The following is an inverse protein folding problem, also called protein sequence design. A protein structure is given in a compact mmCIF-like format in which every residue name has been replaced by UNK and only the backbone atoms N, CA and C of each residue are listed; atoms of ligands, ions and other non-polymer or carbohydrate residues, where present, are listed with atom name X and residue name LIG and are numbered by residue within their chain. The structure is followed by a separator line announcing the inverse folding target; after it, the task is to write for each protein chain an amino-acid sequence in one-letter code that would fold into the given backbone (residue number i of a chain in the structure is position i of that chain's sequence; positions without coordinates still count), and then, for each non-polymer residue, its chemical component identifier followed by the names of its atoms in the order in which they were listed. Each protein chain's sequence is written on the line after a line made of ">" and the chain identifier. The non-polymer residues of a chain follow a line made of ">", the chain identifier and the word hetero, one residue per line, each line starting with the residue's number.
data_IF_800901407676
#
_entry.id   IF_800901407676
#
_cell.length_a   1.000
_cell.length_b   1.000
_cell.length_c   1.000
_cell.angle_alpha   90.00
_cell.angle_beta   90.00
_cell.angle_gamma   90.00
#
_symmetry.space_group_name_H-M   'P 1'
#
loop_
_entity.id
_entity.type
_entity.pdbx_description
1 polymer ?
#
# COMPACT_ATOMS: atom_id res chain seq x y z
N UNK A 1 -15.82 20.16 -20.87
CA UNK A 1 -15.39 18.80 -20.67
C UNK A 1 -14.53 19.08 -19.89
N UNK A 2 -15.06 18.28 -18.04
CA UNK A 2 -14.72 18.29 -16.92
C UNK A 2 -13.29 17.43 -17.35
N UNK A 3 -11.79 17.63 -16.90
CA UNK A 3 -10.69 17.52 -16.17
C UNK A 3 -10.96 15.91 -15.60
N UNK A 4 -11.53 14.94 -15.89
CA UNK A 4 -11.77 13.86 -14.49
C UNK A 4 -10.15 13.41 -14.12
N UNK A 5 -9.88 12.94 -15.23
CA UNK A 5 -8.07 12.55 -15.29
C UNK A 5 -6.76 13.62 -14.17
N UNK A 6 -7.30 14.68 -14.15
CA UNK A 6 -6.25 15.55 -13.37
C UNK A 6 -6.72 15.54 -12.24
N UNK A 7 -7.97 15.36 -12.10
CA UNK A 7 -8.60 15.54 -10.48
C UNK A 7 -8.18 13.89 -9.82
N UNK A 8 -7.98 12.61 -10.45
CA UNK A 8 -7.50 11.54 -9.65
C UNK A 8 -6.29 11.29 -9.62
N UNK A 9 -5.24 12.24 -10.66
CA UNK A 9 -3.78 11.84 -10.57
C UNK A 9 -3.54 13.01 -9.63
N UNK A 10 -4.15 14.21 -8.95
CA UNK A 10 -4.06 14.97 -7.94
C UNK A 10 -4.10 14.73 -6.67
N UNK A 11 -5.33 14.08 -6.67
CA UNK A 11 -6.06 13.21 -5.05
C UNK A 11 -5.17 12.30 -4.62
N UNK A 12 -4.83 11.07 -5.79
CA UNK A 12 -4.05 9.82 -5.61
C UNK A 12 -3.05 10.73 -5.13
N UNK A 13 -1.80 11.19 -5.83
CA UNK A 13 -0.50 11.85 -5.14
C UNK A 13 -0.80 12.07 -3.92
N UNK A 14 -1.68 13.23 -3.65
CA UNK A 14 -1.64 13.86 -1.75
C UNK A 14 -1.64 12.69 -1.63
N UNK A 15 -2.84 11.64 -1.39
CA UNK A 15 -2.56 10.47 -0.46
C UNK A 15 -1.14 9.48 -0.23
N UNK A 16 -0.80 9.46 -1.91
CA UNK A 16 0.30 8.93 -1.77
C UNK A 16 1.61 9.81 -0.85
N UNK A 17 1.36 10.76 -0.99
CA UNK A 17 2.26 11.38 0.13
C UNK A 17 2.34 11.48 1.24
N UNK A 18 1.01 11.12 1.61
CA UNK A 18 0.58 11.29 3.11
C UNK A 18 1.18 9.75 3.39
N UNK A 19 0.84 8.72 3.02
CA UNK A 19 1.43 6.94 3.08
C UNK A 19 2.79 7.25 3.33
N UNK A 20 3.43 8.16 2.21
CA UNK A 20 4.81 8.23 2.57
C UNK A 20 5.48 9.24 3.29
N UNK A 21 4.40 9.82 3.90
CA UNK A 21 4.94 11.00 5.09
C UNK A 21 4.17 9.80 6.52
N UNK A 22 3.48 9.00 6.49
CA UNK A 22 3.13 8.05 7.70
C UNK A 22 4.23 6.89 7.34
N UNK A 23 4.70 6.38 6.47
CA UNK A 23 5.54 5.01 6.58
C UNK A 23 6.82 5.33 6.26
N UNK A 24 7.26 5.86 5.42
CA UNK A 24 8.57 6.76 5.38
C UNK A 24 9.51 7.23 6.29
N UNK A 25 8.74 7.64 7.12
CA UNK A 25 10.11 8.28 8.80
C UNK A 25 10.60 7.16 9.42
N UNK A 26 11.14 6.06 8.53
CA UNK A 26 10.75 5.04 9.86
C UNK A 26 11.73 3.69 9.32
N UNK A 27 13.14 4.43 8.91
CA UNK A 27 14.65 3.63 9.05
C UNK A 27 14.65 2.86 10.29
N UNK A 28 13.90 3.02 11.71
CA UNK A 28 14.08 2.05 12.63
C UNK A 28 12.57 2.59 13.73
N UNK A 29 11.76 3.25 12.59
CA UNK A 29 10.87 4.07 13.77
C UNK A 29 9.39 2.97 14.28
N UNK A 30 9.10 2.81 15.62
CA UNK A 30 7.79 1.64 15.84
C UNK A 30 6.62 2.58 15.17
N UNK A 31 6.33 1.46 14.48
CA UNK A 31 5.31 1.66 13.35
C UNK A 31 3.90 1.31 14.66
N UNK A 32 3.14 2.78 14.94
CA UNK A 32 2.22 2.68 15.89
C UNK A 32 0.85 2.11 15.12
N UNK A 33 -0.39 1.44 15.99
CA UNK A 33 -1.41 0.97 15.61
C UNK A 33 -1.94 2.24 14.98
N UNK A 34 -2.41 3.36 15.60
CA UNK A 34 -2.96 4.24 14.72
C UNK A 34 -2.24 4.81 13.68
N UNK A 35 -0.78 4.54 13.60
CA UNK A 35 -0.12 4.76 12.14
C UNK A 35 -0.67 3.61 11.06
N UNK A 36 -1.03 2.68 11.49
CA UNK A 36 -1.40 1.37 10.82
C UNK A 36 -2.64 1.79 10.09
N UNK A 37 -3.80 2.20 11.26
CA UNK A 37 -4.97 2.33 11.07
C UNK A 37 -5.40 3.64 9.81
N UNK A 38 -4.23 4.36 10.05
CA UNK A 38 -4.34 5.91 9.29
C UNK A 38 -3.97 5.46 7.61
N UNK A 39 -2.83 4.43 7.66
CA UNK A 39 -2.66 3.82 6.54
C UNK A 39 -3.21 3.05 5.71
N UNK A 40 -4.31 2.18 6.63
CA UNK A 40 -5.13 1.39 6.21
C UNK A 40 -6.42 2.59 5.29
N UNK A 41 -6.65 3.60 6.24
CA UNK A 41 -7.43 4.54 5.35
C UNK A 41 -7.27 4.75 4.23
N UNK A 42 -6.04 5.54 3.98
CA UNK A 42 -5.87 6.12 2.96
C UNK A 42 -5.54 4.60 1.84
N UNK A 43 -5.37 3.94 2.24
CA UNK A 43 -5.03 2.48 0.92
C UNK A 43 -6.57 2.14 0.66
N UNK A 44 -7.52 2.56 1.61
CA UNK A 44 -8.67 2.20 1.38
C UNK A 44 -9.30 3.20 0.58
N UNK A 45 -9.19 4.27 0.35
CA UNK A 45 -9.37 5.72 -0.23
C UNK A 45 -8.65 5.29 -1.36
N UNK A 46 -7.61 4.55 -1.82
CA UNK A 46 -6.61 4.95 -3.46
C UNK A 46 -7.49 3.43 -4.33
N UNK A 47 -7.90 2.64 -3.10
CA UNK A 47 -8.81 1.60 -3.54
C UNK A 47 -10.06 1.94 -3.93
N UNK A 48 -11.03 2.52 -3.73
CA UNK A 48 -12.09 2.98 -4.11
C UNK A 48 -12.24 3.96 -5.46
N UNK A 49 -10.51 4.65 -5.09
CA UNK A 49 -10.21 5.61 -6.60
C UNK A 49 -10.13 4.70 -7.58
N UNK A 50 -9.62 3.49 -7.26
CA UNK A 50 -8.87 3.10 -8.53
C UNK A 50 -9.76 2.14 -8.97
N UNK A 51 -10.81 1.69 -9.02
CA UNK A 51 -12.16 0.80 -8.59
C UNK A 51 -12.77 2.04 -9.37
N UNK A 52 -12.48 3.36 -9.31
CA UNK A 52 -13.87 4.24 -9.71
C UNK A 52 -13.43 4.97 -11.21
N UNK A 53 -12.12 4.29 -11.69
CA UNK A 53 -11.30 4.93 -12.71
C UNK A 53 -11.19 3.38 -13.10
N UNK A 54 -11.72 2.29 -13.00
CA UNK A 54 -11.54 1.15 -14.03
C UNK A 54 -9.92 0.79 -14.00
N UNK A 55 -9.43 0.36 -12.70
CA UNK A 55 -7.89 -0.04 -12.71
C UNK A 55 -7.61 -0.95 -12.15
N UNK A 56 -7.54 -2.28 -12.22
CA UNK A 56 -7.86 -3.46 -12.08
C UNK A 56 -6.70 -3.82 -10.87
N UNK A 57 -5.51 -3.34 -11.74
CA UNK A 57 -4.02 -3.89 -11.14
C UNK A 57 -4.09 -3.01 -10.01
N UNK A 58 -4.34 -1.90 -9.91
CA UNK A 58 -3.96 -0.70 -8.64
C UNK A 58 -5.50 -0.94 -7.73
N UNK A 59 -6.32 -1.75 -8.17
CA UNK A 59 -7.66 -1.82 -7.33
C UNK A 59 -7.04 -2.77 -6.47
N UNK A 60 -6.35 -4.24 -7.25
CA UNK A 60 -6.01 -5.00 -6.48
C UNK A 60 -4.61 -4.83 -5.74
N UNK A 61 -3.86 -3.98 -5.98
CA UNK A 61 -2.40 -3.56 -5.15
C UNK A 61 -3.22 -2.90 -3.84
N UNK A 62 -3.82 -1.96 -4.25
CA UNK A 62 -4.03 -1.16 -3.11
C UNK A 62 -5.40 -1.77 -1.92
N UNK A 63 -5.81 -2.79 -2.01
CA UNK A 63 -6.44 -3.66 -1.60
C UNK A 63 -5.42 -4.46 -0.24
N UNK A 64 -4.80 -5.10 -0.71
CA UNK A 64 -3.71 -5.94 -0.49
C UNK A 64 -2.75 -5.48 0.27
N UNK A 65 -2.35 -4.03 0.19
CA UNK A 65 -1.59 -3.10 1.00
C UNK A 65 -2.21 -2.15 1.93
N UNK A 66 -4.31 -2.35 2.13
CA UNK A 66 -4.81 -2.12 2.83
C UNK A 66 -4.56 -3.27 4.17
N UNK A 67 -4.88 -4.79 3.70
CA UNK A 67 -4.72 -5.93 4.42
C UNK A 67 -3.67 -6.37 4.94
N UNK A 68 -2.24 -5.52 3.87
CA UNK A 68 -1.20 -5.75 4.93
C UNK A 68 -0.99 -4.97 6.02
N UNK A 69 -1.39 -3.52 6.10
CA UNK A 69 -1.48 -2.85 7.34
C UNK A 69 -2.32 -3.23 8.50
N UNK A 70 -3.57 -4.06 7.89
CA UNK A 70 -4.10 -4.91 9.26
C UNK A 70 -3.45 -5.49 9.75
N UNK A 71 -2.34 -6.81 8.85
CA UNK A 71 -1.40 -7.64 9.62
C UNK A 71 -0.30 -6.76 10.26
N UNK A 72 -0.06 -5.90 9.59
CA UNK A 72 1.58 -5.07 10.72
C UNK A 72 0.86 -4.81 11.97
N UNK A 73 -0.78 -4.11 11.90
CA UNK A 73 -1.20 -3.79 13.55
C UNK A 73 -1.47 -5.08 14.33
N UNK A 74 -1.97 -6.31 13.63
CA UNK A 74 -1.93 -7.45 14.38
C UNK A 74 -0.47 -7.53 15.15
N UNK A 75 0.50 -7.76 14.52
CA UNK A 75 2.12 -7.59 15.22
C UNK A 75 2.39 -7.13 16.23
N UNK A 76 1.50 -5.97 16.15
CA UNK A 76 2.04 -4.85 17.48
C UNK A 76 2.08 -5.29 18.53
N UNK A 77 3.14 -4.83 19.48
CA UNK A 77 3.68 -3.65 19.57
C UNK A 77 5.31 -4.59 19.11
N UNK A 78 5.16 -6.03 18.09
CA UNK A 78 6.29 -6.25 17.78
C UNK A 78 7.13 -5.60 16.65
N UNK A 79 8.56 -5.15 16.43
CA UNK A 79 8.64 -4.66 15.63
C UNK A 79 9.20 -5.36 14.11
N UNK A 80 8.74 -4.23 13.33
CA UNK A 80 8.61 -5.16 11.88
C UNK A 80 10.48 -5.09 11.19
N UNK A 81 10.03 -6.95 10.92
CA UNK A 81 11.23 -7.18 10.75
C UNK A 81 11.57 -6.36 8.80
N UNK A 82 13.00 -6.66 9.02
CA UNK A 82 13.48 -6.03 7.32
C UNK A 82 13.01 -6.36 6.30
N UNK A 83 12.42 -7.63 6.46
CA UNK A 83 11.71 -8.16 5.26
C UNK A 83 10.71 -7.57 4.99
N UNK A 84 9.74 -7.29 6.37
CA UNK A 84 8.07 -6.68 6.11
C UNK A 84 8.32 -4.86 6.15
N UNK A 85 9.42 -4.27 6.37
CA UNK A 85 9.72 -2.87 6.28
C UNK A 85 9.96 -2.93 4.80
N UNK A 86 10.67 -3.66 4.20
CA UNK A 86 11.28 -3.63 2.50
C UNK A 86 10.08 -3.97 1.67
N UNK A 87 9.28 -4.67 1.95
CA UNK A 87 7.77 -5.38 1.49
C UNK A 87 7.00 -4.23 1.20
N UNK A 88 6.90 -3.29 2.30
CA UNK A 88 5.94 -1.85 2.67
C UNK A 88 6.70 -0.94 2.12
N UNK A 89 8.23 -1.08 1.88
CA UNK A 89 8.64 0.20 0.65
C UNK A 89 8.04 0.19 -0.31
N UNK A 90 8.69 -1.27 -0.75
CA UNK A 90 8.61 -1.47 -2.47
C UNK A 90 6.94 -1.29 -2.93
N UNK A 91 5.94 -1.47 -2.10
CA UNK A 91 4.55 -1.47 -2.39
C UNK A 91 4.40 -0.33 -2.25
N UNK A 92 4.49 1.04 -1.63
CA UNK A 92 4.11 2.54 -1.88
C UNK A 92 5.55 3.10 -3.07
N UNK A 93 6.63 2.18 -3.41
CA UNK A 93 6.95 2.31 -4.77
C UNK A 93 5.96 2.06 -5.88
N UNK A 94 5.51 1.38 -5.97
CA UNK A 94 4.83 0.09 -6.84
C UNK A 94 3.90 1.62 -6.74
N UNK A 95 2.94 2.12 -6.17
CA UNK A 95 1.73 2.68 -5.77
C UNK A 95 2.34 4.25 -6.42
N UNK A 96 3.34 4.17 -6.10
CA UNK A 96 4.12 5.79 -6.96
C UNK A 96 4.25 5.93 -8.68
N UNK A 97 4.88 4.61 -8.94
CA UNK A 97 5.01 4.54 -10.22
C UNK A 97 3.94 4.21 -11.51
N UNK A 98 2.32 3.39 -10.22
CA UNK A 98 1.47 3.31 -10.97
C UNK A 98 0.66 4.66 -10.86
N UNK A 99 0.45 5.36 -9.81
CA UNK A 99 -0.18 6.45 -10.13
C UNK A 99 0.75 8.26 -10.68
N UNK A 100 1.65 7.99 -10.64
CA UNK A 100 2.51 8.99 -11.13
C UNK A 100 3.16 9.07 -12.27
N UNK A 101 3.96 7.52 -12.47
CA UNK A 101 4.81 7.58 -14.03
C UNK A 101 4.10 7.18 -14.39
N UNK A 102 2.92 5.89 -14.61
CA UNK A 102 2.14 5.07 -15.59
C UNK A 102 3.16 4.16 -16.35
N UNK A 103 4.72 3.69 -15.26
CA UNK A 103 5.70 3.17 -15.45
C UNK A 103 5.42 1.87 -14.41
N UNK A 104 4.55 1.23 -14.83
CA UNK A 104 4.66 -0.04 -14.08
C UNK A 104 4.75 -1.24 -14.68
N UNK A 105 4.99 -2.56 -14.90
CA UNK A 105 4.90 -3.59 -15.69
C UNK A 105 3.32 -4.65 -14.95
N UNK A 106 2.21 -4.83 -15.09
CA UNK A 106 1.88 -5.80 -14.71
C UNK A 106 2.26 -6.53 -14.20
N UNK A 107 3.94 -7.07 -14.89
CA UNK A 107 4.28 -9.05 -13.73
C UNK A 107 4.88 -8.65 -12.47
N UNK A 108 5.22 -7.35 -12.53
CA UNK A 108 5.93 -6.36 -10.82
C UNK A 108 5.15 -6.22 -10.30
N UNK A 109 3.68 -5.77 -10.24
CA UNK A 109 2.57 -6.14 -9.49
C UNK A 109 1.95 -7.40 -9.04
N UNK A 110 1.99 -8.34 -10.42
CA UNK A 110 1.69 -9.94 -10.18
C UNK A 110 2.95 -10.66 -8.86
N UNK A 111 4.36 -10.02 -8.96
CA UNK A 111 5.01 -10.44 -8.66
C UNK A 111 4.92 -10.49 -6.76
N UNK A 112 4.91 -8.67 -6.70
CA UNK A 112 4.80 -8.29 -5.39
C UNK A 112 3.39 -8.71 -4.59
N UNK A 113 2.63 -9.04 -5.52
CA UNK A 113 0.90 -9.27 -5.15
C UNK A 113 1.62 -10.85 -4.29
N UNK A 114 2.21 -11.92 -5.10
CA UNK A 114 2.51 -12.95 -4.86
C UNK A 114 3.18 -13.13 -3.04
N UNK A 115 4.56 -12.15 -2.86
CA UNK A 115 5.30 -11.50 -1.93
C UNK A 115 4.67 -11.38 -0.54
N UNK A 116 3.36 -10.82 -0.80
CA UNK A 116 2.66 -9.93 0.20
C UNK A 116 1.67 -11.23 0.81
N UNK A 117 1.38 -11.49 -0.16
CA UNK A 117 0.15 -12.86 0.17
C UNK A 117 0.78 -13.80 0.92
N UNK A 118 2.09 -14.49 0.35
CA UNK A 118 3.35 -15.16 1.13
C UNK A 118 3.10 -14.76 2.34
N UNK A 119 3.87 -13.42 2.71
CA UNK A 119 3.94 -13.14 3.87
C UNK A 119 2.78 -13.01 4.91
N UNK A 120 1.65 -12.37 4.78
CA UNK A 120 0.18 -12.66 5.43
C UNK A 120 -0.08 -13.81 5.61
N UNK A 121 0.24 -14.75 4.67
CA UNK A 121 -0.15 -16.17 5.06
C UNK A 121 0.89 -16.69 5.53
N UNK A 122 2.35 -16.60 6.23
CA UNK A 122 3.13 -16.94 7.25
C UNK A 122 2.97 -16.60 8.55
N UNK A 123 2.03 -15.54 8.85
CA UNK A 123 1.72 -14.90 9.91
C UNK A 123 -0.07 -15.71 10.33
N UNK A 124 -0.38 -16.44 9.63
CA UNK A 124 -1.60 -17.40 9.11
C UNK A 124 -1.42 -18.57 10.22
N UNK A 125 -0.51 -18.86 10.20
CA UNK A 125 0.34 -20.43 11.19
C UNK A 125 -0.26 -20.34 12.24
N UNK A 126 -1.82 -19.77 12.62
CA UNK A 126 -2.43 -20.06 13.87
C UNK A 126 -3.31 -21.03 14.12
N UNK A 127 -2.43 -22.90 14.68
CA UNK A 127 -3.22 -23.38 14.89
C UNK A 127 -4.07 -23.00 16.16
#
# INVERSE_FOLDING_TARGET
>A
MTNINSSFSEESGIRLSQLKSLLGKGSNSEISSQTCLSAYQEFDSLYGAARAMDMPDLETLCQNLASYMLYINSLLPAKLSQFQQALLQDGLNLLDDALLTQRYSTSHIHDFLHELSTEINKGGTIS
#
